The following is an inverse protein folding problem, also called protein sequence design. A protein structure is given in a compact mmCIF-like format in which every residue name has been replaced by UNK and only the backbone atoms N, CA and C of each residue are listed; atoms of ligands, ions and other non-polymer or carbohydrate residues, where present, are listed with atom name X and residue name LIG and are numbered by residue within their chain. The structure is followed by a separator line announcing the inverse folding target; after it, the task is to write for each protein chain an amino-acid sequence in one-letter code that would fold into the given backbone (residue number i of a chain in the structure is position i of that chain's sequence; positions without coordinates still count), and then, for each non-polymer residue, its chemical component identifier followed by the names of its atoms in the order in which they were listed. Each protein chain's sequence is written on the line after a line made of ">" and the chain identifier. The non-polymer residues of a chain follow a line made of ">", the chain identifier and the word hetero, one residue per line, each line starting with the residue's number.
data_IF_866863080423
#
_entry.id   IF_866863080423
#
_cell.length_a   1.000
_cell.length_b   1.000
_cell.length_c   1.000
_cell.angle_alpha   90.00
_cell.angle_beta   90.00
_cell.angle_gamma   90.00
#
_symmetry.space_group_name_H-M   'P 1'
#
loop_
_entity.id
_entity.type
_entity.pdbx_description
1 polymer ?
#
# COMPACT_ATOMS: atom_id res chain seq x y z
N UNK A 1 -24.38 -12.53 -63.70
CA UNK A 1 -24.92 -12.09 -62.63
C UNK A 1 -24.06 -12.56 -61.16
N UNK A 2 -22.87 -11.78 -60.84
CA UNK A 2 -21.60 -12.45 -60.08
C UNK A 2 -21.77 -11.61 -58.90
N UNK A 3 -22.43 -12.39 -57.78
CA UNK A 3 -22.11 -11.40 -56.10
C UNK A 3 -20.66 -11.85 -56.01
N UNK A 4 -19.55 -10.00 -55.74
CA UNK A 4 -18.87 -10.42 -55.20
C UNK A 4 -19.37 -10.30 -53.67
N UNK A 5 -18.89 -11.23 -52.45
CA UNK A 5 -19.40 -11.37 -51.32
C UNK A 5 -17.90 -10.86 -50.90
N UNK A 6 -18.04 -9.66 -50.43
CA UNK A 6 -16.39 -8.77 -49.56
C UNK A 6 -17.13 -9.32 -48.33
N UNK A 7 -15.98 -9.82 -47.62
CA UNK A 7 -16.22 -10.05 -46.25
C UNK A 7 -15.91 -9.33 -45.45
N UNK A 8 -16.63 -8.46 -44.26
CA UNK A 8 -16.25 -7.21 -43.18
C UNK A 8 -15.63 -8.03 -42.41
N UNK A 9 -14.30 -7.92 -42.23
CA UNK A 9 -13.54 -7.87 -41.34
C UNK A 9 -13.48 -6.69 -40.25
N UNK A 10 -14.60 -7.16 -39.45
CA UNK A 10 -15.07 -6.04 -37.88
C UNK A 10 -14.06 -6.66 -37.31
N UNK A 11 -12.88 -5.63 -37.30
CA UNK A 11 -11.95 -5.18 -36.29
C UNK A 11 -12.47 -4.83 -35.12
N UNK A 12 -13.17 -5.41 -34.35
CA UNK A 12 -13.22 -5.72 -33.23
C UNK A 12 -12.09 -5.24 -31.75
N UNK A 13 -11.35 -3.80 -32.37
CA UNK A 13 -11.10 -3.15 -31.52
C UNK A 13 -11.17 -3.99 -29.88
N UNK A 14 -10.69 -4.59 -29.82
CA UNK A 14 -10.54 -5.10 -27.97
C UNK A 14 -10.16 -3.97 -27.11
N UNK A 15 -10.49 -3.21 -26.97
CA UNK A 15 -10.47 -2.23 -25.29
C UNK A 15 -9.89 -3.27 -24.75
N UNK A 16 -8.44 -3.74 -24.69
CA UNK A 16 -8.08 -4.21 -23.03
C UNK A 16 -7.91 -3.08 -22.20
N UNK A 17 -8.70 -2.41 -21.75
CA UNK A 17 -8.15 -2.30 -20.19
C UNK A 17 -7.70 -2.77 -19.92
N UNK A 18 -6.29 -2.34 -20.18
CA UNK A 18 -5.45 -3.07 -19.26
C UNK A 18 -5.60 -2.47 -17.66
N UNK A 19 -6.40 -3.40 -17.10
CA UNK A 19 -6.73 -3.23 -15.42
C UNK A 19 -5.19 -3.00 -14.68
N UNK A 20 -4.76 -2.28 -15.30
CA UNK A 20 -3.27 -1.82 -14.34
C UNK A 20 -3.81 -1.57 -13.39
N UNK A 21 -4.06 -2.35 -11.87
CA UNK A 21 -4.24 -2.18 -10.96
C UNK A 21 -2.71 -0.94 -10.25
N UNK A 22 -2.87 -0.39 -9.61
CA UNK A 22 -2.44 0.70 -8.80
C UNK A 22 -0.80 0.17 -8.10
N UNK A 23 -0.96 -1.12 -7.76
CA UNK A 23 0.45 -1.48 -8.01
C UNK A 23 0.76 -2.50 -6.09
N UNK A 24 1.65 -3.01 -5.59
CA UNK A 24 1.92 -3.15 -4.04
C UNK A 24 3.03 -2.64 -3.83
N UNK A 25 2.16 -2.06 -2.56
CA UNK A 25 2.94 -1.23 -1.36
C UNK A 25 3.64 -1.83 -0.56
N UNK A 26 4.75 -1.76 0.16
CA UNK A 26 4.93 -2.29 1.76
C UNK A 26 6.02 -1.14 2.53
N UNK A 27 6.26 -2.00 3.52
CA UNK A 27 6.28 -1.29 4.05
C UNK A 27 8.19 -2.05 4.59
N UNK A 28 9.40 -1.47 5.05
CA UNK A 28 10.63 -1.82 5.05
C UNK A 28 11.12 -0.91 5.84
N UNK A 29 12.21 -1.11 6.84
CA UNK A 29 13.30 -1.26 7.97
C UNK A 29 12.97 -1.36 9.22
N UNK A 30 11.98 -2.62 9.65
CA UNK A 30 11.91 -2.30 11.15
C UNK A 30 11.87 -4.05 11.47
N UNK A 31 12.36 -4.69 10.57
CA UNK A 31 12.86 -6.44 11.09
C UNK A 31 14.06 -6.41 10.44
N UNK A 32 15.75 -6.80 11.10
CA UNK A 32 16.77 -7.14 10.46
C UNK A 32 16.52 -8.16 9.29
N UNK A 33 15.36 -9.35 9.28
CA UNK A 33 15.24 -10.73 8.77
C UNK A 33 14.77 -10.32 7.62
N UNK A 34 14.05 -9.04 7.34
CA UNK A 34 13.60 -8.53 6.02
C UNK A 34 14.39 -8.72 4.63
N UNK A 35 15.68 -8.15 5.03
CA UNK A 35 16.82 -8.50 3.77
C UNK A 35 17.38 -6.98 3.68
N UNK A 36 17.81 -6.44 2.49
CA UNK A 36 18.67 -5.13 2.39
C UNK A 36 17.25 -3.92 1.59
N UNK A 37 16.89 -3.04 1.19
CA UNK A 37 16.25 -2.42 0.90
C UNK A 37 16.61 -2.37 -0.95
N UNK A 38 17.70 -2.78 -1.38
CA UNK A 38 18.25 -3.23 -2.64
C UNK A 38 17.76 -4.38 -3.40
N UNK A 39 17.26 -5.49 -1.93
CA UNK A 39 16.92 -6.57 -2.36
C UNK A 39 15.45 -6.38 -2.26
N UNK A 40 14.89 -5.86 -1.45
CA UNK A 40 13.18 -5.67 -1.93
C UNK A 40 13.03 -4.93 -3.49
N UNK A 41 13.40 -3.92 -3.33
CA UNK A 41 13.61 -3.22 -5.27
C UNK A 41 13.77 -4.04 -6.23
N UNK A 42 14.94 -5.03 -5.88
CA UNK A 42 15.34 -5.91 -7.10
C UNK A 42 14.33 -6.93 -7.37
N UNK A 43 13.39 -7.38 -6.39
CA UNK A 43 11.84 -7.85 -6.81
C UNK A 43 11.26 -7.42 -7.68
N UNK A 44 10.87 -6.62 -8.13
CA UNK A 44 9.89 -6.04 -9.00
C UNK A 44 8.32 -5.90 -8.51
N UNK A 45 8.31 -6.60 -7.42
CA UNK A 45 6.66 -6.64 -7.14
C UNK A 45 6.45 -5.60 -6.10
N UNK A 46 6.83 -4.40 -6.05
CA UNK A 46 6.52 -3.17 -5.31
C UNK A 46 6.98 -2.11 -6.23
N UNK A 47 5.51 -1.56 -6.24
CA UNK A 47 5.84 0.43 -7.04
C UNK A 47 5.74 1.11 -5.90
N UNK A 48 5.91 0.82 -4.13
CA UNK A 48 6.12 1.84 -3.79
C UNK A 48 6.81 1.19 -2.41
N UNK A 49 7.82 1.69 -2.10
CA UNK A 49 8.31 0.93 -0.44
C UNK A 49 8.04 2.44 0.56
N UNK A 50 7.80 2.00 1.50
CA UNK A 50 7.80 2.62 2.86
C UNK A 50 8.66 2.72 3.91
N UNK A 51 9.56 3.32 3.79
CA UNK A 51 11.12 3.77 4.52
C UNK A 51 10.39 3.82 5.86
N UNK A 52 10.34 3.42 7.03
CA UNK A 52 9.86 3.17 8.39
C UNK A 52 10.73 2.77 9.52
N UNK A 53 10.61 3.61 10.13
CA UNK A 53 10.12 4.82 10.20
C UNK A 53 10.58 6.71 11.30
N UNK A 54 10.73 7.54 10.70
CA UNK A 54 10.74 8.66 11.86
C UNK A 54 9.45 8.52 12.95
N UNK A 55 10.60 8.19 14.03
CA UNK A 55 9.68 7.70 15.40
C UNK A 55 9.54 8.66 16.41
N UNK A 56 10.57 9.88 15.86
CA UNK A 56 10.80 10.70 17.42
C UNK A 56 10.68 12.32 16.26
N UNK A 57 9.63 13.19 16.59
CA UNK A 57 9.26 14.64 15.75
C UNK A 57 8.19 14.95 16.82
N UNK A 58 8.19 16.51 16.96
CA UNK A 58 7.57 17.62 17.27
C UNK A 58 8.13 18.13 18.58
N UNK A 59 7.51 18.99 19.28
CA UNK A 59 7.70 19.96 20.68
C UNK A 59 9.24 20.23 20.46
N UNK A 60 9.76 20.65 19.22
CA UNK A 60 11.48 21.39 19.48
C UNK A 60 12.14 20.19 19.07
N UNK A 61 12.04 19.26 19.32
CA UNK A 61 12.66 17.94 19.57
C UNK A 61 13.20 17.52 17.81
N UNK A 62 14.83 17.74 17.70
CA UNK A 62 15.69 16.59 16.78
C UNK A 62 14.79 15.16 16.17
N UNK A 63 14.26 15.94 14.71
CA UNK A 63 13.48 14.01 14.33
C UNK A 63 14.43 12.96 13.98
N UNK A 64 14.00 12.08 14.60
CA UNK A 64 14.71 10.65 14.88
C UNK A 64 14.01 9.49 13.67
N UNK A 65 15.36 9.24 12.89
CA UNK A 65 14.73 8.14 11.97
C UNK A 65 15.17 6.61 12.98
N UNK A 66 14.34 5.87 12.81
CA UNK A 66 14.96 4.51 13.35
C UNK A 66 14.82 3.36 12.14
N UNK A 67 15.60 2.43 11.65
CA UNK A 67 15.35 1.58 10.77
C UNK A 67 16.20 -0.16 11.47
N UNK A 68 15.71 0.22 12.89
CA UNK A 68 16.19 -1.11 14.12
C UNK A 68 17.64 -1.55 13.51
N UNK A 69 17.87 -2.38 13.53
CA UNK A 69 19.37 -2.68 12.90
C UNK A 69 19.43 -2.78 11.78
N UNK A 70 19.20 -1.83 10.60
CA UNK A 70 19.58 -1.87 9.88
C UNK A 70 20.91 -0.32 9.55
N UNK A 71 20.62 0.64 10.20
CA UNK A 71 21.35 1.58 10.17
C UNK A 71 21.23 2.85 11.54
N UNK A 72 22.14 3.36 12.30
CA UNK A 72 21.87 4.23 12.95
C UNK A 72 22.57 5.76 12.21
N UNK A 73 21.52 6.42 12.34
CA UNK A 73 21.84 7.74 12.18
C UNK A 73 22.37 8.75 12.79
N UNK A 74 22.50 8.03 14.14
CA UNK A 74 23.50 8.83 14.85
C UNK A 74 24.76 8.60 14.78
N UNK A 75 25.21 7.19 13.71
CA UNK A 75 26.61 7.54 13.79
C UNK A 75 26.96 7.53 12.27
N UNK A 76 27.71 8.84 11.97
CA UNK A 76 28.32 9.32 11.22
C UNK A 76 28.68 7.94 9.75
N UNK A 77 27.77 8.54 8.58
CA UNK A 77 28.23 7.07 8.01
C UNK A 77 27.63 5.92 7.57
N UNK A 78 27.21 5.39 8.55
CA UNK A 78 26.69 4.37 8.73
C UNK A 78 25.25 4.03 8.14
N UNK A 79 24.34 5.21 7.56
CA UNK A 79 23.14 5.07 6.86
C UNK A 79 23.60 5.27 4.93
N UNK A 80 24.46 5.52 5.14
CA UNK A 80 25.23 5.65 3.60
C UNK A 80 24.52 4.55 2.58
N UNK A 81 24.87 3.44 3.04
CA UNK A 81 24.27 2.13 2.07
C UNK A 81 22.90 2.68 2.07
N UNK A 82 21.67 3.14 2.72
CA UNK A 82 20.49 3.17 2.67
C UNK A 82 19.92 4.00 1.45
N UNK A 83 21.16 5.33 1.01
CA UNK A 83 20.96 6.45 0.47
C UNK A 83 21.50 4.99 -0.64
N UNK A 84 22.27 4.96 -1.17
CA UNK A 84 22.50 4.20 -2.08
C UNK A 84 21.46 3.07 -2.98
N UNK A 85 20.99 2.24 -1.86
CA UNK A 85 19.93 2.02 -2.15
C UNK A 85 18.48 2.53 -2.63
N UNK A 86 18.41 3.35 -1.96
CA UNK A 86 17.09 4.64 -2.13
C UNK A 86 17.58 5.13 -3.68
N UNK A 87 18.58 5.40 -3.88
CA UNK A 87 18.98 5.61 -5.53
C UNK A 87 18.88 4.73 -6.61
N UNK A 88 19.41 3.56 -6.30
CA UNK A 88 19.14 2.15 -6.89
C UNK A 88 17.20 2.09 -7.30
N UNK A 89 16.62 2.21 -6.44
CA UNK A 89 15.07 2.42 -6.31
C UNK A 89 14.50 3.36 -7.58
N UNK A 90 15.10 4.62 -6.99
CA UNK A 90 14.49 5.89 -7.55
C UNK A 90 14.94 5.83 -9.17
N UNK A 91 14.22 6.03 -10.05
CA UNK A 91 14.31 6.31 -11.79
C UNK A 91 13.81 7.32 -12.03
N UNK A 92 12.86 7.65 -11.11
CA UNK A 92 12.29 8.85 -11.89
C UNK A 92 11.30 9.56 -10.30
N UNK A 93 11.82 10.93 -10.15
CA UNK A 93 11.76 11.53 -8.91
C UNK A 93 10.37 12.39 -9.10
N UNK A 94 9.03 11.70 -8.22
CA UNK A 94 8.13 12.17 -8.00
C UNK A 94 7.66 12.42 -6.21
N UNK A 95 7.72 13.21 -5.76
CA UNK A 95 7.09 13.39 -4.16
C UNK A 95 5.80 12.60 -4.07
N UNK A 96 5.14 11.86 -3.17
CA UNK A 96 4.04 11.54 -3.16
C UNK A 96 3.88 11.74 -1.70
N UNK A 97 2.22 12.22 -1.06
CA UNK A 97 1.93 12.49 0.05
C UNK A 97 1.08 11.34 0.42
N UNK A 98 1.23 10.27 1.52
CA UNK A 98 0.06 9.12 1.54
C UNK A 98 -0.03 8.96 3.11
N UNK A 99 -1.12 8.60 3.71
CA UNK A 99 -1.48 8.42 4.84
C UNK A 99 -1.75 6.78 5.14
N UNK A 100 -1.48 6.32 6.34
CA UNK A 100 -2.06 5.44 6.62
C UNK A 100 -3.07 5.45 8.00
N UNK A 101 -4.14 5.07 7.68
CA UNK A 101 -5.20 5.04 8.90
C UNK A 101 -5.76 4.02 9.59
N UNK A 102 -6.25 3.40 10.49
CA UNK A 102 -6.91 2.30 10.92
C UNK A 102 -7.83 2.06 10.18
N UNK A 103 -8.55 1.15 10.50
CA UNK A 103 -9.84 0.55 9.36
C UNK A 103 -11.37 1.44 10.33
N UNK A 104 -11.10 1.51 11.55
CA UNK A 104 -12.19 2.20 12.06
C UNK A 104 -12.19 3.66 11.54
N UNK A 105 -13.48 3.89 11.14
CA UNK A 105 -13.98 4.95 10.35
C UNK A 105 -15.43 6.33 11.22
N UNK A 106 -14.82 7.78 11.11
CA UNK A 106 -13.28 7.81 10.83
C UNK A 106 -12.38 7.38 11.48
N UNK A 107 -11.11 7.81 10.70
CA UNK A 107 -10.18 7.58 11.66
C UNK A 107 -9.17 8.82 12.85
N UNK A 108 -9.47 8.61 13.80
CA UNK A 108 -9.36 9.33 14.78
C UNK A 108 -7.69 10.26 14.33
N UNK A 109 -6.89 9.92 14.12
CA UNK A 109 -6.13 11.06 13.88
C UNK A 109 -5.79 11.97 12.65
N UNK A 110 -6.15 11.02 11.68
CA UNK A 110 -5.74 10.80 10.27
C UNK A 110 -7.03 12.03 8.62
N UNK A 111 -8.32 11.51 9.91
CA UNK A 111 -9.75 11.94 9.12
C UNK A 111 -9.63 13.76 8.38
N UNK A 112 -9.01 14.14 9.60
CA UNK A 112 -9.01 15.31 9.00
C UNK A 112 -7.90 15.93 8.55
N UNK A 113 -6.69 15.50 8.05
CA UNK A 113 -5.76 15.75 7.19
C UNK A 113 -6.03 14.75 5.98
N UNK A 114 -6.54 14.09 5.35
CA UNK A 114 -7.47 13.09 4.52
C UNK A 114 -8.79 13.92 4.04
N UNK A 115 -9.26 14.53 4.71
CA UNK A 115 -10.22 15.53 4.73
C UNK A 115 -9.55 17.03 3.66
N UNK A 116 -8.65 17.12 3.49
CA UNK A 116 -8.12 18.22 2.78
C UNK A 116 -8.11 17.58 1.41
N UNK A 117 -7.69 16.43 0.57
CA UNK A 117 -7.81 15.86 -0.57
C UNK A 117 -6.29 15.51 -0.74
N UNK A 118 -5.38 16.02 -0.09
CA UNK A 118 -4.17 16.66 -0.55
C UNK A 118 -3.21 15.55 -0.67
N UNK A 119 -3.61 14.17 0.20
CA UNK A 119 -3.43 12.28 -0.20
C UNK A 119 -3.02 12.23 -1.84
N UNK A 120 -2.17 11.69 -2.46
CA UNK A 120 -2.36 10.80 -3.42
C UNK A 120 -2.59 9.52 -3.21
N UNK A 121 -2.05 8.46 -1.87
CA UNK A 121 -2.49 7.36 -1.86
C UNK A 121 -3.08 7.32 0.09
N UNK A 122 -4.18 6.25 0.02
CA UNK A 122 -4.27 5.81 1.22
C UNK A 122 -4.74 4.81 1.16
N UNK A 123 -3.22 3.62 2.53
CA UNK A 123 -3.14 2.45 2.99
C UNK A 123 -3.93 2.26 4.00
N UNK A 124 -5.31 1.80 3.98
CA UNK A 124 -5.94 1.95 5.07
C UNK A 124 -5.80 0.70 5.89
N UNK A 125 -5.63 0.57 7.29
CA UNK A 125 -5.04 -0.36 7.58
C UNK A 125 -6.15 -1.72 8.46
N UNK A 126 -6.49 -2.71 7.31
CA UNK A 126 -7.32 -3.76 8.45
C UNK A 126 -7.09 -4.46 8.87
N UNK A 127 -6.22 -4.06 9.92
CA UNK A 127 -5.77 -5.28 10.86
C UNK A 127 -5.74 -4.26 12.00
N UNK A 128 -5.45 -5.56 13.42
CA UNK A 128 -5.34 -5.14 14.59
C UNK A 128 -6.77 -4.07 15.31
N UNK A 129 -7.80 -4.48 14.64
CA UNK A 129 -9.13 -3.98 15.08
C UNK A 129 -9.86 -4.87 15.37
N UNK A 130 -10.44 -6.08 16.03
CA UNK A 130 -11.02 -7.00 16.31
C UNK A 130 -12.90 -6.43 16.61
N UNK A 131 -12.29 -5.58 17.68
CA UNK A 131 -13.77 -4.55 17.48
C UNK A 131 -14.32 -3.21 17.45
N UNK A 132 -13.55 -2.98 15.77
CA UNK A 132 -14.53 -1.94 15.38
C UNK A 132 -15.23 -2.49 14.36
N UNK A 133 -15.36 -3.96 13.64
CA UNK A 133 -16.14 -4.67 12.83
C UNK A 133 -15.73 -4.11 11.31
N UNK A 134 -14.53 -3.85 11.30
CA UNK A 134 -14.12 -3.52 9.85
C UNK A 134 -13.03 -4.38 9.39
N UNK A 135 -12.40 -5.07 9.61
CA UNK A 135 -11.15 -6.02 9.15
C UNK A 135 -11.60 -7.61 8.92
N UNK A 136 -10.93 -8.18 8.27
CA UNK A 136 -11.32 -10.02 8.25
C UNK A 136 -11.38 -10.48 9.42
N UNK A 137 -11.57 -11.42 9.83
CA UNK A 137 -12.45 -11.91 11.35
C UNK A 137 -12.64 -13.87 10.74
N UNK A 138 -12.74 -14.18 9.39
CA UNK A 138 -12.79 -15.45 9.22
C UNK A 138 -13.87 -15.20 7.82
N UNK A 139 -14.57 -14.19 7.64
CA UNK A 139 -15.37 -13.40 6.79
C UNK A 139 -15.32 -12.53 6.44
N UNK A 140 -15.68 -11.92 4.97
CA UNK A 140 -15.32 -10.72 4.42
C UNK A 140 -16.30 -9.79 4.94
N UNK A 141 -17.53 -10.23 5.08
CA UNK A 141 -18.52 -8.91 5.20
C UNK A 141 -18.09 -8.06 5.90
N UNK A 142 -17.49 -7.58 7.28
CA UNK A 142 -16.82 -6.54 7.74
C UNK A 142 -16.15 -5.65 7.43
N UNK A 143 -14.99 -6.33 6.85
CA UNK A 143 -13.94 -5.42 6.04
C UNK A 143 -14.46 -5.04 4.45
N UNK A 144 -15.49 -5.25 3.93
CA UNK A 144 -15.75 -4.72 2.58
C UNK A 144 -17.19 -3.76 2.83
N UNK A 145 -18.01 -3.98 3.76
CA UNK A 145 -18.53 -2.87 4.57
C UNK A 145 -17.84 -1.98 5.01
N UNK A 146 -16.55 -1.92 5.42
CA UNK A 146 -15.53 -0.88 5.80
C UNK A 146 -15.00 -0.42 4.79
N UNK A 147 -14.67 -1.02 3.48
CA UNK A 147 -14.31 -0.58 2.27
C UNK A 147 -14.99 0.32 1.83
N UNK A 148 -16.35 0.09 1.47
CA UNK A 148 -17.29 1.41 0.82
C UNK A 148 -17.30 2.40 1.66
N UNK A 149 -16.36 2.70 2.52
CA UNK A 149 -16.59 3.89 3.41
C UNK A 149 -15.32 4.59 3.00
N UNK A 150 -14.54 3.90 3.29
CA UNK A 150 -12.97 4.07 2.86
C UNK A 150 -12.92 4.74 1.13
N UNK A 151 -13.19 3.66 0.38
CA UNK A 151 -13.03 4.11 -0.76
C UNK A 151 -13.72 4.79 -1.75
N UNK A 152 -14.46 5.55 -0.54
CA UNK A 152 -14.90 7.44 -0.91
C UNK A 152 -14.44 8.39 -0.27
N UNK A 153 -13.27 8.25 0.23
CA UNK A 153 -12.51 9.48 0.76
C UNK A 153 -12.03 10.37 -0.61
N UNK A 154 -11.49 11.74 0.27
CA UNK A 154 -10.40 12.53 -0.80
C UNK A 154 -9.15 12.15 -0.90
N UNK A 155 -8.90 10.86 -1.89
CA UNK A 155 -7.45 10.54 -2.35
C UNK A 155 -7.38 10.12 -3.41
N UNK A 156 -5.82 10.64 -4.20
CA UNK A 156 -6.02 9.81 -5.42
C UNK A 156 -6.34 8.26 -5.71
N UNK A 157 -5.44 7.87 -4.57
CA UNK A 157 -5.88 6.33 -4.69
C UNK A 157 -5.95 5.68 -3.15
N UNK A 158 -7.05 5.17 -3.02
CA UNK A 158 -6.94 3.78 -1.44
C UNK A 158 -6.43 2.70 -1.81
N UNK A 159 -5.56 2.20 -0.72
CA UNK A 159 -5.25 0.76 -0.57
C UNK A 159 -5.47 -0.23 0.32
N UNK A 160 -6.02 -1.50 -0.10
CA UNK A 160 -6.08 -2.71 1.10
C UNK A 160 -4.93 -2.70 2.07
N UNK A 161 -4.86 -2.35 3.23
CA UNK A 161 -3.57 -2.30 3.71
C UNK A 161 -3.72 -3.92 4.89
N UNK A 162 -2.82 -5.14 4.43
CA UNK A 162 -2.95 -6.25 5.26
C UNK A 162 -1.86 -6.50 5.83
N UNK A 163 -1.94 -7.49 7.09
CA UNK A 163 -0.97 -7.87 7.17
C UNK A 163 0.11 -8.89 6.40
N UNK A 164 1.00 -9.31 5.88
CA UNK A 164 1.57 -10.27 4.92
C UNK A 164 1.57 -11.32 5.70
N UNK A 165 1.81 -11.98 6.75
CA UNK A 165 1.78 -13.02 7.36
C UNK A 165 1.21 -13.29 8.71
N UNK A 166 0.32 -14.04 9.12
CA UNK A 166 -0.47 -14.36 10.72
C UNK A 166 0.38 -13.82 11.71
N UNK A 167 1.66 -13.54 11.48
CA UNK A 167 2.21 -13.34 12.97
C UNK A 167 2.67 -11.61 12.69
N UNK A 168 2.31 -11.24 11.67
CA UNK A 168 2.54 -9.89 11.15
C UNK A 168 1.87 -8.87 12.16
N UNK A 169 1.00 -9.08 12.60
CA UNK A 169 -0.32 -9.12 12.94
C UNK A 169 -0.75 -9.29 13.81
N UNK A 170 -1.83 -8.73 15.21
CA UNK A 170 -2.18 -9.31 15.87
C UNK A 170 -3.89 -10.16 15.55
N UNK A 171 -3.96 -9.48 14.79
CA UNK A 171 -5.68 -9.87 13.55
C UNK A 171 -5.71 -9.67 12.79
N UNK A 172 -6.78 -9.99 11.73
CA UNK A 172 -6.76 -9.33 10.17
C UNK A 172 -5.99 -9.91 9.25
N UNK A 173 -5.57 -10.84 9.37
CA UNK A 173 -4.67 -11.65 8.22
C UNK A 173 -5.46 -12.38 7.86
N UNK A 174 -5.69 -11.86 6.02
CA UNK A 174 -6.52 -13.05 5.33
C UNK A 174 -5.77 -14.04 4.39
N UNK A 175 -5.85 -15.28 4.30
CA UNK A 175 -5.30 -16.21 3.51
C UNK A 175 -5.66 -15.51 2.01
N UNK A 176 -4.58 -15.77 1.24
CA UNK A 176 -4.23 -15.38 0.29
C UNK A 176 -5.23 -15.87 -0.85
N UNK A 177 -6.02 -17.22 -0.64
CA UNK A 177 -6.83 -17.72 -1.18
C UNK A 177 -8.22 -16.98 -1.29
N UNK A 178 -8.32 -16.71 -0.17
CA UNK A 178 -10.16 -15.89 0.31
C UNK A 178 -9.39 -14.24 0.09
N UNK A 179 -8.42 -14.09 -0.05
CA UNK A 179 -7.86 -12.53 -0.60
C UNK A 179 -8.49 -12.22 -2.14
N UNK A 180 -8.09 -13.18 -2.94
CA UNK A 180 -8.08 -13.07 -4.18
C UNK A 180 -9.48 -13.45 -4.88
N UNK A 181 -10.19 -14.24 -4.40
CA UNK A 181 -11.17 -15.02 -4.67
C UNK A 181 -12.88 -14.37 -4.44
N UNK A 182 -12.42 -13.54 -3.04
CA UNK A 182 -13.30 -12.93 -2.04
C UNK A 182 -13.13 -11.73 -2.19
N UNK A 183 -11.97 -11.31 -1.89
CA UNK A 183 -12.07 -9.45 -1.52
C UNK A 183 -11.64 -9.24 -2.78
N UNK A 184 -10.51 -9.46 -3.63
CA UNK A 184 -10.13 -8.56 -5.08
C UNK A 184 -10.67 -7.50 -6.23
N UNK A 185 -12.25 -9.01 -6.12
CA UNK A 185 -13.02 -8.72 -7.12
C UNK A 185 -14.37 -7.95 -6.85
N UNK A 186 -13.94 -7.70 -5.84
CA UNK A 186 -14.74 -6.25 -4.80
C UNK A 186 -14.88 -5.25 -4.61
N UNK A 187 -13.28 -5.16 -4.40
CA UNK A 187 -12.71 -3.94 -4.20
C UNK A 187 -11.92 -3.23 -5.58
N UNK A 188 -12.44 -2.62 -6.12
CA UNK A 188 -12.06 -1.64 -7.38
C UNK A 188 -12.11 -0.32 -7.06
#
# INVERSE_FOLDING_TARGET
>A
MTVIAFPLLIFTSLLISLCQGAGIATYWGQNTGEGTLATACATGNYQYINIAFLSVFGNGQTPQLNLAGHCSPSIVGICSSIRNDIAACQSRKKVYLSAAPQCPFPDMHLSNAIDTGVFDFVWVQFYNNPKAACQYNGDTTQLLNSWTKWSSVNAGQVFLGIPAAPNAASNGYIPPDVLISQVLPTIK
#
